data_IF_422424625824
#
_entry.id   IF_422424625824
#
_cell.length_a   1.000
_cell.length_b   1.000
_cell.length_c   1.000
_cell.angle_alpha   90.00
_cell.angle_beta   90.00
_cell.angle_gamma   90.00
#
_symmetry.space_group_name_H-M   'P 1'
#
loop_
_entity.id
_entity.type
_entity.pdbx_description
1 polymer ?
#
# COMPACT_ATOMS: atom_id res chain seq x y z
N UNK A 1 0.88 -7.96 14.34
CA UNK A 1 0.00 -8.13 13.31
C UNK A 1 -0.02 -6.92 12.70
N UNK A 2 0.54 -6.84 11.24
CA UNK A 2 0.30 -5.15 10.94
C UNK A 2 -1.37 -5.87 10.13
N UNK A 3 -2.52 -4.86 10.60
CA UNK A 3 -3.43 -4.99 10.05
C UNK A 3 -3.78 -4.47 8.52
N UNK A 4 -3.61 -5.78 7.49
CA UNK A 4 -4.35 -5.52 6.31
C UNK A 4 -5.44 -4.86 6.02
N UNK A 5 -5.85 -4.10 4.72
CA UNK A 5 -6.86 -3.42 4.69
C UNK A 5 -7.65 -4.69 3.93
N UNK A 6 -9.01 -4.91 4.54
CA UNK A 6 -10.10 -5.83 3.87
C UNK A 6 -10.25 -5.41 2.12
N UNK A 7 -10.68 -6.46 1.12
CA UNK A 7 -11.20 -5.60 0.06
C UNK A 7 -12.40 -4.71 -0.07
N UNK A 8 -13.50 -5.18 0.95
CA UNK A 8 -14.50 -4.60 1.32
C UNK A 8 -14.24 -2.99 1.91
N UNK A 9 -13.41 -2.94 2.54
CA UNK A 9 -12.74 -1.68 3.22
C UNK A 9 -12.24 -0.55 2.04
N UNK A 10 -11.93 -0.96 1.87
CA UNK A 10 -11.62 -0.43 -0.30
C UNK A 10 -12.25 -0.50 -0.79
N UNK A 11 -13.04 -1.25 -0.98
CA UNK A 11 -14.18 -0.59 -1.82
C UNK A 11 -15.25 0.36 -1.11
N UNK A 12 -15.54 0.57 -0.30
CA UNK A 12 -16.25 2.11 1.01
C UNK A 12 -15.54 2.72 0.66
N UNK A 13 -14.01 3.42 -0.03
CA UNK A 13 -13.73 4.58 -0.03
C UNK A 13 -13.79 5.19 -0.68
N UNK A 14 -13.89 6.55 -0.59
CA UNK A 14 -14.28 7.59 -1.98
C UNK A 14 -12.66 7.73 -2.62
N UNK A 15 -12.81 8.20 -3.93
CA UNK A 15 -11.66 8.38 -4.70
C UNK A 15 -10.77 9.26 -4.06
N UNK A 16 -10.55 10.25 -3.37
CA UNK A 16 -10.11 11.26 -2.69
C UNK A 16 -8.93 10.15 -1.90
N UNK A 17 -9.52 9.29 -1.06
CA UNK A 17 -8.99 8.56 0.31
C UNK A 17 -8.23 7.41 -0.46
N UNK A 18 -8.91 6.85 -2.06
CA UNK A 18 -8.10 6.01 -2.43
C UNK A 18 -6.44 6.28 -3.24
N UNK A 19 -6.73 7.63 -3.50
CA UNK A 19 -5.63 7.84 -3.99
C UNK A 19 -4.35 8.84 -2.85
N UNK A 20 -4.52 9.55 -1.79
CA UNK A 20 -4.23 9.25 -0.24
C UNK A 20 -3.46 8.31 0.47
N UNK A 21 -4.21 7.07 0.22
CA UNK A 21 -3.75 6.23 0.49
C UNK A 21 -2.71 5.27 -0.67
N UNK A 22 -3.02 4.95 -1.84
CA UNK A 22 -1.52 4.92 -2.48
C UNK A 22 -0.41 5.71 -2.35
N UNK A 23 -0.75 7.01 -2.42
CA UNK A 23 0.38 8.10 -2.09
C UNK A 23 0.82 7.65 -0.85
N UNK A 24 0.32 7.45 0.58
CA UNK A 24 0.86 6.72 1.39
C UNK A 24 1.97 5.73 1.43
N UNK A 25 1.47 4.83 0.64
CA UNK A 25 2.14 3.28 0.86
C UNK A 25 3.50 3.64 0.10
N UNK A 26 2.95 4.34 -1.01
CA UNK A 26 3.95 4.65 -2.11
C UNK A 26 5.29 4.87 -1.35
N UNK A 27 4.70 6.24 -0.35
CA UNK A 27 5.94 6.50 0.41
C UNK A 27 6.87 5.99 1.78
N UNK A 28 5.70 5.09 1.83
CA UNK A 28 6.35 3.55 2.80
C UNK A 28 7.21 2.79 2.37
N UNK A 29 6.96 2.40 0.96
CA UNK A 29 7.63 1.63 0.02
C UNK A 29 9.16 2.49 -0.21
N UNK A 30 9.31 3.80 -0.50
CA UNK A 30 10.42 4.46 -0.40
C UNK A 30 11.27 4.56 0.36
N UNK A 31 10.79 4.53 1.73
CA UNK A 31 11.53 4.58 2.61
C UNK A 31 12.14 3.45 3.25
N UNK A 32 11.26 2.03 2.99
CA UNK A 32 11.90 0.51 3.01
C UNK A 32 13.14 0.62 1.94
N UNK A 33 13.14 1.26 0.65
CA UNK A 33 13.96 1.02 -0.16
C UNK A 33 15.41 1.89 0.31
N UNK A 34 14.86 2.77 0.93
CA UNK A 34 16.09 3.85 1.87
C UNK A 34 16.60 3.00 2.52
N UNK A 35 15.91 2.15 3.40
CA UNK A 35 16.66 1.54 4.88
C UNK A 35 17.26 0.12 4.35
N UNK A 36 16.58 -0.07 3.17
CA UNK A 36 17.33 -1.43 2.30
C UNK A 36 19.20 -0.39 2.02
N UNK A 37 18.93 0.16 1.54
CA UNK A 37 20.18 0.86 0.22
C UNK A 37 21.33 1.12 1.79
N UNK A 38 20.66 1.63 3.13
CA UNK A 38 21.59 1.95 4.50
C UNK A 38 22.17 0.89 5.18
N UNK A 39 21.52 -0.36 4.60
CA UNK A 39 21.75 -1.78 5.13
C UNK A 39 21.11 -1.24 6.88
N UNK A 40 19.90 -0.73 7.12
CA UNK A 40 19.57 -0.76 8.02
C UNK A 40 18.83 -2.15 8.21
N UNK A 41 18.69 -2.51 9.82
CA UNK A 41 17.58 -3.34 10.12
C UNK A 41 16.23 -3.16 9.80
N UNK A 42 15.53 -3.97 8.96
CA UNK A 42 14.20 -3.80 8.86
C UNK A 42 13.40 -5.61 8.54
N UNK A 43 12.29 -5.39 8.42
CA UNK A 43 11.31 -6.35 8.64
C UNK A 43 10.59 -6.73 7.06
N UNK A 44 11.46 -7.89 6.40
CA UNK A 44 10.98 -8.05 4.80
C UNK A 44 9.85 -8.22 4.13
N UNK A 45 8.92 -8.91 5.41
CA UNK A 45 7.41 -9.37 5.60
C UNK A 45 6.84 -8.47 5.45
N UNK A 46 7.01 -7.20 5.75
CA UNK A 46 6.29 -5.43 5.97
C UNK A 46 6.10 -5.45 4.06
N UNK A 47 7.40 -5.26 3.71
CA UNK A 47 7.35 -4.72 2.19
C UNK A 47 6.30 -5.58 1.49
N UNK A 48 6.67 -6.94 1.58
CA UNK A 48 5.34 -7.93 0.82
C UNK A 48 3.75 -7.20 0.91
N UNK A 49 3.64 -7.58 2.34
CA UNK A 49 2.24 -6.49 2.52
C UNK A 49 2.03 -5.64 1.84
N UNK A 50 2.52 -4.28 1.93
CA UNK A 50 2.45 -2.98 1.50
C UNK A 50 2.28 -3.16 -0.42
N UNK A 51 3.06 -4.28 -0.95
CA UNK A 51 3.00 -4.33 -2.24
C UNK A 51 2.05 -4.49 -2.84
N UNK A 52 1.43 -6.07 -1.86
CA UNK A 52 0.40 -6.68 -2.11
C UNK A 52 -0.92 -5.43 -1.90
N UNK A 53 -1.02 -4.81 -0.79
CA UNK A 53 -2.14 -4.13 -0.38
C UNK A 53 -1.99 -2.47 -1.53
N UNK A 54 -1.36 -2.28 -2.22
CA UNK A 54 -0.96 -1.17 -2.97
C UNK A 54 -1.44 -2.09 -4.43
N UNK A 55 -1.41 -3.17 -5.15
CA UNK A 55 -2.15 -4.04 -5.89
C UNK A 55 -3.45 -3.53 -6.19
N UNK A 56 -4.12 -4.20 -4.53
CA UNK A 56 -5.87 -4.31 -4.54
C UNK A 56 -6.17 -3.23 -4.54
N UNK A 57 -5.72 -2.09 -4.13
CA UNK A 57 -5.96 -0.47 -3.87
C UNK A 57 -6.19 0.08 -5.57
N UNK A 58 -4.49 -0.54 -6.34
CA UNK A 58 -5.14 0.04 -7.59
C UNK A 58 -6.17 -1.08 -8.79
N UNK A 59 -5.99 -2.33 -8.10
CA UNK A 59 -6.89 -3.15 -9.02
C UNK A 59 -8.60 -2.64 -8.89
N UNK A 60 -9.18 -2.01 -7.34
CA UNK A 60 -9.97 -1.70 -7.32
C UNK A 60 -10.40 -0.20 -7.54
N UNK A 61 -9.38 0.63 -7.70
CA UNK A 61 -9.13 2.08 -8.07
C UNK A 61 -9.81 1.89 -9.59
N UNK A 62 -8.88 0.80 -10.49
CA UNK A 62 -9.52 0.35 -12.19
C UNK A 62 -10.53 -0.02 -12.32
N UNK A 63 -11.23 -0.44 -11.34
CA UNK A 63 -12.65 -1.30 -11.30
C UNK A 63 -13.32 0.06 -11.13
N UNK A 64 -13.82 1.08 -10.44
CA UNK A 64 -14.48 2.10 -10.13
C UNK A 64 -14.21 3.18 -11.90
N UNK A 65 -13.22 3.00 -12.34
CA UNK A 65 -13.48 4.39 -13.33
C UNK A 65 -13.37 3.14 -15.13
N UNK A 66 -13.72 1.95 -15.45
CA UNK A 66 -13.98 1.27 -16.42
C UNK A 66 -15.53 1.26 -16.14
#
# INVERSE_FOLDING_TARGET
MTKTLSKEEIRAMDEEKIDEQILAIKKILFEFRMKQATKQSFKPHILKIYKRQLAQIMTIQHEKFQ
#
